data_IF_330454493376
#
_entry.id   IF_330454493376
#
_cell.length_a   1.000
_cell.length_b   1.000
_cell.length_c   1.000
_cell.angle_alpha   90.00
_cell.angle_beta   90.00
_cell.angle_gamma   90.00
#
_symmetry.space_group_name_H-M   'P 1'
#
loop_
_entity.id
_entity.type
_entity.pdbx_description
1 polymer ?
#
# COMPACT_ATOMS: atom_id res chain seq x y z
N UNK A 1 -8.32 2.41 -32.93
CA UNK A 1 -8.36 3.86 -32.73
C UNK A 1 -7.45 4.58 -33.86
N UNK A 2 -8.50 5.55 -34.56
CA UNK A 2 -7.65 6.52 -35.77
C UNK A 2 -6.87 7.24 -34.85
N UNK A 3 -5.67 8.01 -35.83
CA UNK A 3 -5.15 9.41 -35.15
C UNK A 3 -5.66 10.35 -34.68
N UNK A 4 -6.85 10.56 -35.31
CA UNK A 4 -7.77 11.62 -34.98
C UNK A 4 -8.73 11.29 -33.19
N UNK A 5 -9.01 10.07 -33.31
CA UNK A 5 -9.57 9.61 -32.13
C UNK A 5 -8.46 9.70 -31.31
N UNK A 6 -7.29 9.60 -31.22
CA UNK A 6 -5.96 9.35 -30.41
C UNK A 6 -5.95 11.03 -29.67
N UNK A 7 -5.81 11.80 -30.62
CA UNK A 7 -5.86 13.30 -30.60
C UNK A 7 -6.87 13.88 -29.73
N UNK A 8 -8.11 13.46 -30.15
CA UNK A 8 -8.80 14.15 -29.44
C UNK A 8 -9.20 13.68 -27.89
N UNK A 9 -8.75 12.21 -27.73
CA UNK A 9 -8.63 11.67 -26.26
C UNK A 9 -7.64 12.24 -25.65
N UNK A 10 -6.36 12.99 -26.14
CA UNK A 10 -5.20 12.91 -25.29
C UNK A 10 -6.00 15.18 -25.58
N UNK A 11 -6.84 15.45 -26.03
CA UNK A 11 -6.79 16.69 -25.60
C UNK A 11 -8.28 16.58 -24.36
N UNK A 12 -9.27 15.89 -24.48
CA UNK A 12 -10.20 15.70 -23.65
C UNK A 12 -9.36 15.08 -22.08
N UNK A 13 -8.61 14.52 -21.94
CA UNK A 13 -7.45 14.25 -20.79
C UNK A 13 -6.49 15.47 -20.29
N UNK A 14 -6.02 16.16 -21.63
CA UNK A 14 -5.63 17.21 -21.10
C UNK A 14 -6.48 18.62 -20.05
N UNK A 15 -7.54 18.68 -20.65
CA UNK A 15 -8.97 19.24 -19.84
C UNK A 15 -9.09 18.84 -18.92
N UNK A 16 -9.55 17.32 -18.69
CA UNK A 16 -9.69 16.95 -17.20
C UNK A 16 -8.80 16.94 -16.13
N UNK A 17 -7.04 17.01 -16.84
CA UNK A 17 -6.06 16.85 -15.99
C UNK A 17 -5.83 18.90 -15.58
N UNK A 18 -6.70 19.77 -15.89
CA UNK A 18 -6.58 20.67 -15.51
C UNK A 18 -7.57 21.58 -15.24
N UNK A 19 -8.52 20.89 -14.68
CA UNK A 19 -9.70 20.94 -13.94
C UNK A 19 -9.22 21.58 -12.27
N UNK A 20 -8.47 21.04 -11.51
CA UNK A 20 -8.11 20.98 -10.50
C UNK A 20 -7.64 22.94 -10.43
N UNK A 21 -6.51 22.32 -10.86
CA UNK A 21 -5.87 24.49 -11.67
C UNK A 21 -7.07 25.59 -11.69
N UNK A 22 -8.07 24.98 -13.07
CA UNK A 22 -9.00 25.94 -13.19
C UNK A 22 -10.05 26.61 -12.03
N UNK A 23 -10.28 25.26 -11.68
CA UNK A 23 -11.14 25.91 -10.31
C UNK A 23 -10.79 26.76 -9.20
N UNK A 24 -9.13 26.28 -8.88
CA UNK A 24 -8.24 27.65 -8.12
C UNK A 24 -8.33 28.78 -8.48
N UNK A 25 -8.53 29.03 -10.21
CA UNK A 25 -7.85 30.29 -10.51
C UNK A 25 -9.42 30.96 -10.59
N UNK A 26 -10.76 29.78 -10.33
CA UNK A 26 -11.64 30.80 -10.57
C UNK A 26 -11.93 31.66 -8.96
N UNK A 27 -11.67 30.41 -8.03
CA UNK A 27 -11.36 31.28 -6.69
C UNK A 27 -10.09 32.35 -6.28
N UNK A 28 -9.36 32.64 -7.43
CA UNK A 28 -8.84 33.88 -7.20
C UNK A 28 -7.36 33.57 -7.19
N UNK A 29 -6.82 32.48 -6.88
CA UNK A 29 -5.56 32.00 -7.12
C UNK A 29 -5.03 31.84 -8.88
N UNK A 30 -3.28 32.66 -8.95
CA UNK A 30 -2.92 33.11 -9.72
C UNK A 30 -1.59 32.12 -10.32
N UNK A 31 -0.89 31.63 -8.99
CA UNK A 31 -0.04 31.28 -8.95
C UNK A 31 -0.05 29.38 -8.71
N UNK A 32 -0.60 28.99 -8.92
CA UNK A 32 -1.03 27.21 -8.75
C UNK A 32 0.14 26.40 -9.47
N UNK A 33 1.58 25.91 -8.66
CA UNK A 33 1.92 25.22 -8.30
C UNK A 33 1.47 23.37 -8.35
N UNK A 34 2.24 22.64 -8.92
CA UNK A 34 2.01 20.95 -8.45
C UNK A 34 3.63 20.62 -8.09
N UNK A 35 3.32 19.36 -6.61
CA UNK A 35 4.33 19.38 -6.69
C UNK A 35 4.70 17.39 -6.61
N UNK A 36 5.77 16.59 -6.47
CA UNK A 36 6.16 15.62 -6.63
C UNK A 36 6.98 14.84 -6.31
N UNK A 37 7.58 13.82 -5.48
CA UNK A 37 8.45 13.22 -5.97
C UNK A 37 8.96 12.11 -6.26
N UNK A 38 10.05 11.27 -6.46
CA UNK A 38 11.17 10.38 -6.51
C UNK A 38 11.76 9.80 -5.91
N UNK A 39 11.69 8.05 -5.83
CA UNK A 39 12.83 7.67 -5.42
C UNK A 39 13.16 7.41 -3.96
N UNK A 40 11.55 6.90 -3.00
CA UNK A 40 11.67 6.39 -1.90
C UNK A 40 11.82 5.45 -1.74
N UNK A 41 11.76 4.32 -2.63
CA UNK A 41 11.79 2.91 -2.40
C UNK A 41 13.16 2.16 -2.51
N UNK A 42 14.17 3.14 -3.60
CA UNK A 42 15.51 2.13 -3.43
C UNK A 42 16.69 2.07 -2.85
N UNK A 43 17.56 1.43 -2.83
CA UNK A 43 18.88 1.29 -2.00
C UNK A 43 20.12 1.95 -1.89
N UNK A 44 19.89 2.99 -2.81
CA UNK A 44 20.65 3.38 -3.19
C UNK A 44 20.03 5.07 -4.14
N UNK A 45 21.33 6.10 -3.59
CA UNK A 45 20.85 7.47 -4.49
C UNK A 45 19.97 8.29 -3.88
N UNK A 46 19.73 9.76 -4.24
CA UNK A 46 18.82 10.35 -3.11
C UNK A 46 17.71 10.73 -3.79
N UNK A 47 16.70 11.00 -2.67
CA UNK A 47 15.00 10.96 -3.28
C UNK A 47 15.37 12.81 -3.70
N UNK A 48 14.27 12.37 -5.00
CA UNK A 48 13.72 14.17 -5.33
C UNK A 48 12.36 14.35 -5.43
N UNK A 49 12.26 15.80 -5.81
CA UNK A 49 10.97 16.37 -5.57
C UNK A 49 11.34 17.29 -7.02
N UNK A 50 10.44 17.65 -7.90
CA UNK A 50 10.23 18.78 -8.24
C UNK A 50 8.81 20.13 -8.01
N UNK A 51 9.04 20.87 -7.91
CA UNK A 51 7.89 22.13 -8.03
C UNK A 51 8.00 22.80 -9.24
N UNK A 52 6.25 22.41 -10.33
CA UNK A 52 6.13 23.06 -11.18
C UNK A 52 4.73 23.85 -11.44
N UNK A 53 5.00 25.42 -11.65
CA UNK A 53 3.97 26.38 -11.71
C UNK A 53 3.76 26.50 -13.63
N UNK A 54 2.73 25.73 -13.84
CA UNK A 54 2.41 25.90 -15.31
C UNK A 54 1.53 27.42 -15.42
N UNK A 55 1.94 27.88 -16.64
CA UNK A 55 0.99 28.82 -17.33
C UNK A 55 -0.32 28.25 -17.83
N UNK A 56 -1.58 29.13 -17.52
CA UNK A 56 -2.86 28.63 -17.88
C UNK A 56 -3.31 28.17 -18.94
N UNK A 57 -2.45 28.63 -20.26
CA UNK A 57 -2.75 28.79 -21.02
C UNK A 57 -1.70 27.04 -21.56
N UNK A 58 -1.15 26.29 -20.92
CA UNK A 58 -0.40 25.54 -21.16
C UNK A 58 -1.35 24.56 -21.93
N UNK A 59 -0.68 23.89 -23.47
CA UNK A 59 -1.49 22.77 -24.11
C UNK A 59 -0.61 21.92 -24.71
N UNK A 60 0.22 21.11 -23.78
CA UNK A 60 1.29 20.24 -24.27
C UNK A 60 0.81 19.05 -23.77
N UNK A 61 0.48 18.25 -25.10
CA UNK A 61 -0.18 17.01 -24.75
C UNK A 61 0.78 15.70 -24.32
N UNK A 62 -0.10 15.02 -23.57
CA UNK A 62 0.71 13.75 -23.50
C UNK A 62 1.50 13.98 -21.52
N UNK A 63 1.39 14.91 -21.19
CA UNK A 63 1.82 15.05 -19.71
C UNK A 63 0.72 13.77 -18.65
N UNK A 64 0.82 12.93 -18.12
CA UNK A 64 -0.18 12.06 -17.00
C UNK A 64 1.32 11.26 -16.41
N UNK A 65 0.89 10.26 -15.78
CA UNK A 65 1.70 9.17 -14.96
C UNK A 65 2.92 9.03 -15.19
N UNK A 66 3.65 9.58 -15.15
CA UNK A 66 4.96 9.38 -15.53
C UNK A 66 5.86 7.99 -15.70
N UNK A 67 5.26 7.22 -14.95
CA UNK A 67 5.61 5.55 -15.56
C UNK A 67 4.94 4.81 -16.47
N UNK A 68 4.00 6.12 -17.14
CA UNK A 68 3.35 5.19 -18.23
C UNK A 68 3.86 5.91 -19.28
N UNK A 69 4.99 6.38 -19.41
CA UNK A 69 5.45 7.26 -20.66
C UNK A 69 6.87 7.04 -20.97
N UNK A 70 7.15 6.11 -21.65
CA UNK A 70 8.40 5.47 -22.13
C UNK A 70 9.78 6.58 -21.76
N UNK A 71 10.63 6.10 -21.49
CA UNK A 71 11.74 7.28 -21.23
C UNK A 71 12.04 8.04 -21.89
N UNK A 72 12.70 7.60 -23.44
CA UNK A 72 12.60 8.51 -24.17
C UNK A 72 11.37 10.16 -24.19
N UNK A 73 10.72 10.10 -24.60
CA UNK A 73 8.87 10.51 -24.79
C UNK A 73 9.17 11.38 -23.19
N UNK A 74 9.74 10.59 -22.07
CA UNK A 74 9.08 12.03 -20.29
C UNK A 74 10.77 12.51 -20.09
N UNK A 75 11.17 12.23 -21.32
CA UNK A 75 13.24 13.17 -21.26
C UNK A 75 12.45 14.06 -22.76
N UNK A 76 11.69 14.05 -23.66
CA UNK A 76 11.51 15.22 -24.30
C UNK A 76 10.20 16.19 -23.71
N UNK A 77 9.47 15.47 -22.95
CA UNK A 77 8.37 16.05 -21.95
C UNK A 77 8.89 17.03 -20.70
N UNK A 78 9.58 16.30 -20.42
CA UNK A 78 10.71 17.22 -19.28
C UNK A 78 11.10 18.46 -19.82
N UNK A 79 11.90 18.45 -20.94
CA UNK A 79 12.68 19.26 -21.43
C UNK A 79 11.66 20.83 -21.91
N UNK A 80 10.42 20.27 -22.84
CA UNK A 80 9.51 21.32 -22.90
C UNK A 80 8.44 21.80 -22.04
N UNK A 81 8.15 21.19 -20.61
CA UNK A 81 7.98 21.53 -19.37
C UNK A 81 8.91 22.48 -18.55
N UNK A 82 10.26 22.50 -18.65
CA UNK A 82 11.26 23.56 -17.99
C UNK A 82 11.50 24.25 -19.33
N UNK A 83 11.32 24.44 -20.69
CA UNK A 83 11.07 25.15 -21.32
C UNK A 83 9.65 26.14 -21.40
N UNK A 84 9.16 26.18 -21.63
CA UNK A 84 7.50 26.39 -21.16
C UNK A 84 6.31 26.59 -19.77
N UNK A 85 7.51 26.21 -18.46
CA UNK A 85 6.75 26.21 -17.21
C UNK A 85 7.16 28.07 -17.18
N UNK A 86 6.28 28.41 -15.90
CA UNK A 86 6.27 29.77 -15.46
C UNK A 86 7.56 30.20 -14.83
N UNK A 87 7.79 29.01 -13.41
CA UNK A 87 8.69 28.43 -13.02
C UNK A 87 8.87 26.84 -12.61
N UNK A 88 10.00 26.49 -12.31
CA UNK A 88 9.95 24.89 -11.65
C UNK A 88 11.43 25.18 -10.95
N UNK A 89 11.19 24.38 -9.60
CA UNK A 89 12.46 23.90 -9.09
C UNK A 89 12.39 22.36 -8.45
N UNK A 90 13.86 21.90 -8.47
CA UNK A 90 14.04 20.63 -8.41
C UNK A 90 14.61 20.22 -6.64
N UNK A 91 14.18 19.60 -5.88
CA UNK A 91 14.50 19.32 -4.51
C UNK A 91 15.30 18.12 -4.47
N UNK A 92 16.54 18.12 -3.46
CA UNK A 92 17.13 16.92 -3.20
C UNK A 92 17.30 16.97 -1.97
N UNK A 93 16.92 15.42 -1.57
CA UNK A 93 17.53 14.70 -0.14
C UNK A 93 18.64 13.79 -0.27
N UNK A 94 19.53 13.95 0.06
CA UNK A 94 21.20 12.77 -0.06
C UNK A 94 20.52 11.13 0.98
N UNK A 95 21.31 10.50 0.62
CA UNK A 95 21.48 9.25 1.16
C UNK A 95 21.42 9.46 2.55
N UNK A 96 23.00 10.37 3.01
CA UNK A 96 22.90 10.70 4.40
C UNK A 96 21.69 11.57 5.24
N UNK A 97 20.76 12.09 4.64
CA UNK A 97 20.07 12.80 5.19
C UNK A 97 18.56 11.88 5.35
N UNK A 98 18.86 11.05 4.06
CA UNK A 98 17.59 9.45 4.16
C UNK A 98 18.01 8.55 5.41
N UNK A 99 19.24 8.73 5.71
CA UNK A 99 19.81 8.17 7.13
C UNK A 99 19.49 8.38 7.94
N UNK A 100 19.84 9.83 8.46
CA UNK A 100 19.33 10.47 9.59
C UNK A 100 18.18 10.99 9.82
N UNK A 101 17.38 11.38 9.50
CA UNK A 101 16.22 11.78 9.57
C UNK A 101 15.15 11.19 8.63
N UNK A 102 15.20 9.91 8.30
CA UNK A 102 14.25 8.81 7.82
C UNK A 102 13.88 9.34 6.49
N UNK A 103 13.25 8.10 5.62
CA UNK A 103 12.82 8.25 4.45
C UNK A 103 11.45 9.35 4.49
N UNK A 104 10.61 9.49 5.13
CA UNK A 104 9.82 10.30 4.85
C UNK A 104 10.15 11.87 5.48
N UNK A 105 10.87 12.08 6.48
CA UNK A 105 11.24 13.39 5.94
C UNK A 105 12.20 14.01 5.41
N UNK A 106 13.20 13.34 4.92
CA UNK A 106 14.15 13.21 3.55
C UNK A 106 12.86 13.54 2.78
N UNK A 107 12.08 13.06 2.08
CA UNK A 107 10.98 13.17 1.13
C UNK A 107 10.57 15.10 1.47
N UNK A 108 10.18 14.87 2.32
CA UNK A 108 9.67 16.57 2.98
C UNK A 108 10.75 17.49 2.95
N UNK A 109 11.38 17.20 2.98
CA UNK A 109 13.23 18.09 2.78
C UNK A 109 12.95 18.66 1.25
N UNK A 110 13.07 16.87 0.49
CA UNK A 110 13.36 17.85 -0.85
C UNK A 110 12.30 18.43 -1.57
N UNK A 111 11.04 18.11 -1.06
CA UNK A 111 9.74 19.02 -1.36
C UNK A 111 9.67 20.40 -1.03
N UNK A 112 10.20 20.77 0.07
CA UNK A 112 10.68 21.96 0.51
C UNK A 112 11.33 22.78 -0.27
N UNK A 113 12.41 22.30 -0.61
CA UNK A 113 13.61 22.62 -1.77
C UNK A 113 13.27 23.03 -2.83
N UNK A 114 12.59 22.21 -3.50
CA UNK A 114 11.46 22.11 -4.38
C UNK A 114 11.20 23.33 -5.17
N UNK A 115 10.04 23.77 -3.85
CA UNK A 115 8.73 24.54 -3.88
C UNK A 115 9.52 25.76 -3.21
N UNK A 116 10.83 26.03 -2.29
CA UNK A 116 12.09 27.50 -2.21
C UNK A 116 12.86 27.77 -3.62
N UNK A 117 12.93 26.80 -4.59
CA UNK A 117 13.54 26.89 -5.64
C UNK A 117 12.77 27.83 -6.72
N UNK A 118 11.43 26.99 -6.61
CA UNK A 118 10.45 27.08 -7.45
C UNK A 118 10.08 28.94 -7.75
N UNK A 119 9.68 28.96 -6.29
CA UNK A 119 9.50 30.00 -5.78
C UNK A 119 10.01 31.19 -6.08
N UNK A 120 11.42 30.81 -5.95
CA UNK A 120 12.98 32.06 -5.87
C UNK A 120 12.87 32.31 -7.38
N UNK A 121 12.74 31.43 -8.76
CA UNK A 121 12.78 31.68 -9.98
C UNK A 121 11.30 32.71 -10.35
N UNK A 122 10.38 32.19 -9.55
CA UNK A 122 8.76 33.14 -9.88
C UNK A 122 9.31 34.42 -9.90
N UNK A 123 9.98 34.65 -8.10
CA UNK A 123 10.21 35.97 -7.73
C UNK A 123 11.68 36.72 -8.79
N UNK A 124 12.50 36.15 -9.61
CA UNK A 124 13.39 36.68 -9.84
C UNK A 124 13.00 37.39 -11.55
N UNK A 125 11.68 36.09 -11.71
CA UNK A 125 11.42 36.88 -13.62
C UNK A 125 10.65 38.07 -13.28
N UNK A 126 10.32 38.70 -12.67
CA UNK A 126 9.72 40.28 -11.95
C UNK A 126 10.73 41.19 -12.12
N UNK A 127 11.78 40.94 -11.72
CA UNK A 127 13.14 41.66 -11.28
C UNK A 127 13.04 42.66 -13.09
N UNK A 128 13.08 41.85 -13.80
CA UNK A 128 13.18 42.39 -15.60
C UNK A 128 11.97 43.09 -15.79
N UNK A 129 10.80 43.07 -15.35
CA UNK A 129 9.78 44.25 -15.80
C UNK A 129 9.52 45.20 -14.90
N UNK A 130 9.48 46.66 -15.21
CA UNK A 130 9.97 48.15 -14.64
C UNK A 130 7.87 48.45 -14.27
N UNK A 131 8.04 47.42 -12.98
CA UNK A 131 6.95 47.49 -12.57
C UNK A 131 6.76 47.20 -10.97
N UNK A 132 6.62 48.39 -10.55
CA UNK A 132 6.37 48.44 -8.96
C UNK A 132 6.00 47.54 -8.28
N UNK A 133 6.76 46.95 -7.50
CA UNK A 133 6.39 46.35 -6.03
C UNK A 133 4.78 45.32 -6.10
N UNK A 134 5.24 44.01 -6.39
CA UNK A 134 4.52 42.40 -5.55
C UNK A 134 5.54 41.80 -5.96
N UNK A 135 6.53 41.29 -4.72
CA UNK A 135 7.16 39.82 -5.22
C UNK A 135 6.07 38.86 -5.47
N UNK A 136 6.23 38.20 -6.89
CA UNK A 136 5.36 37.10 -7.09
C UNK A 136 5.65 36.12 -6.12
N UNK A 137 4.94 35.27 -5.95
CA UNK A 137 5.01 34.09 -5.33
C UNK A 137 3.93 33.07 -5.16
N UNK A 138 4.44 31.85 -5.35
CA UNK A 138 3.19 30.41 -5.19
C UNK A 138 2.31 30.64 -4.23
N UNK A 139 0.66 30.72 -4.82
CA UNK A 139 -0.21 31.15 -3.53
C UNK A 139 -1.13 30.12 -3.46
N UNK A 140 -0.60 29.43 -4.26
CA UNK A 140 -1.15 27.79 -3.82
C UNK A 140 -0.78 26.39 -4.57
N UNK A 141 -0.45 25.26 -3.64
CA UNK A 141 0.20 24.34 -3.72
C UNK A 141 -0.89 23.07 -4.03
N UNK A 142 -0.23 22.35 -4.71
CA UNK A 142 -1.21 21.19 -5.48
C UNK A 142 -0.17 20.00 -5.23
N UNK A 143 -0.23 18.99 -4.13
CA UNK A 143 0.96 17.70 -3.28
C UNK A 143 0.35 16.80 -3.53
N UNK A 144 0.97 15.92 -4.37
CA UNK A 144 0.89 14.50 -4.53
C UNK A 144 0.93 13.81 -3.37
N UNK A 145 -0.63 13.03 -2.33
CA UNK A 145 -0.06 12.30 -1.25
C UNK A 145 0.22 12.87 0.13
N UNK A 146 0.88 13.59 -0.33
CA UNK A 146 1.62 14.10 1.29
C UNK A 146 1.19 15.54 1.83
N UNK A 147 0.72 15.66 3.22
CA UNK A 147 0.23 16.76 3.82
C UNK A 147 1.55 17.80 4.24
N UNK A 148 1.75 18.42 4.19
CA UNK A 148 3.01 19.18 4.16
C UNK A 148 2.71 21.43 4.80
N UNK A 149 3.02 21.86 5.33
CA UNK A 149 3.12 23.03 5.67
C UNK A 149 4.06 23.57 4.95
N UNK A 150 3.81 24.89 3.96
CA UNK A 150 4.80 25.52 2.72
C UNK A 150 4.52 26.45 3.59
N UNK A 151 3.63 27.18 4.12
CA UNK A 151 3.54 28.85 4.52
C UNK A 151 2.44 29.07 3.10
N UNK A 152 1.82 28.52 2.60
CA UNK A 152 0.70 29.05 1.43
C UNK A 152 -0.24 27.62 1.41
N UNK A 153 -1.56 28.46 1.21
CA UNK A 153 -2.41 27.00 1.07
C UNK A 153 -2.22 25.85 0.01
N UNK A 154 -2.49 25.00 0.55
CA UNK A 154 -2.25 23.25 0.02
C UNK A 154 -3.17 22.18 0.19
N UNK A 155 -3.24 21.75 -1.18
CA UNK A 155 -4.08 20.49 -1.26
C UNK A 155 -3.07 18.77 -1.73
N UNK A 156 -3.73 18.17 -0.63
CA UNK A 156 -2.87 16.70 -1.27
C UNK A 156 -3.99 16.46 -1.64
N UNK A 157 -3.73 15.60 -2.68
CA UNK A 157 -4.09 15.12 -3.94
C UNK A 157 -4.10 13.36 -4.56
N UNK A 158 -4.84 12.49 -3.81
CA UNK A 158 -4.15 11.05 -4.02
C UNK A 158 -4.10 11.04 -5.38
N UNK A 159 -2.96 10.23 -5.85
CA UNK A 159 -2.86 10.32 -7.26
C UNK A 159 -2.89 11.48 -8.16
N UNK A 160 -2.37 12.31 -7.64
CA UNK A 160 -2.47 13.73 -8.37
C UNK A 160 -1.63 13.71 -9.83
N UNK A 161 -0.52 12.80 -9.77
CA UNK A 161 -0.24 12.63 -11.18
C UNK A 161 -0.92 11.90 -12.33
N UNK A 162 -2.37 11.40 -12.04
CA UNK A 162 -3.37 11.14 -12.57
C UNK A 162 -4.00 12.30 -12.79
N UNK A 163 -4.24 13.26 -11.96
CA UNK A 163 -5.60 14.59 -11.55
C UNK A 163 -5.16 15.72 -11.75
N UNK A 164 -4.13 16.31 -11.78
CA UNK A 164 -3.38 17.61 -11.55
C UNK A 164 -2.05 17.48 -13.01
N UNK A 165 -2.92 18.89 -13.42
CA UNK A 165 -1.61 18.74 -14.82
C UNK A 165 -0.02 19.12 -13.98
N UNK A 166 -0.11 20.40 -13.39
CA UNK A 166 0.77 20.65 -12.42
C UNK A 166 2.05 19.43 -11.92
N UNK A 167 0.88 18.79 -11.17
CA UNK A 167 1.68 17.23 -10.35
C UNK A 167 2.28 16.51 -11.40
N UNK A 168 1.37 16.31 -12.56
CA UNK A 168 1.57 15.33 -13.33
C UNK A 168 3.17 15.75 -14.34
N UNK A 169 3.53 16.98 -14.49
CA UNK A 169 4.28 17.76 -14.79
C UNK A 169 5.60 17.87 -13.70
N UNK A 170 5.41 17.53 -12.89
CA UNK A 170 6.79 17.55 -11.54
C UNK A 170 7.11 16.15 -11.27
N UNK A 171 6.07 15.39 -11.40
CA UNK A 171 6.30 13.89 -11.48
C UNK A 171 7.32 13.52 -12.47
N UNK A 172 6.76 13.71 -13.91
CA UNK A 172 7.87 13.73 -15.18
C UNK A 172 9.30 14.22 -14.79
N UNK A 173 9.48 15.96 -14.47
CA UNK A 173 10.78 16.46 -14.30
C UNK A 173 11.61 15.87 -12.82
N UNK A 174 10.65 15.47 -12.02
CA UNK A 174 11.85 14.92 -11.25
C UNK A 174 12.17 13.59 -11.12
N UNK A 175 11.38 12.74 -12.30
CA UNK A 175 11.59 11.32 -12.42
C UNK A 175 12.76 11.70 -13.18
N UNK A 176 12.54 12.43 -14.63
CA UNK A 176 13.88 12.29 -15.26
C UNK A 176 15.37 12.59 -14.79
N UNK A 177 15.22 13.88 -13.80
CA UNK A 177 16.26 14.48 -13.22
C UNK A 177 17.02 13.33 -12.57
N UNK A 178 16.14 12.53 -11.54
CA UNK A 178 17.15 11.33 -10.75
C UNK A 178 17.48 9.99 -11.44
N UNK A 179 16.36 10.05 -13.05
CA UNK A 179 17.22 9.01 -13.27
C UNK A 179 18.54 9.13 -14.45
N UNK A 180 18.95 10.40 -14.52
CA UNK A 180 19.73 10.99 -15.18
C UNK A 180 21.11 11.17 -14.00
N UNK A 181 20.67 11.63 -12.83
CA UNK A 181 21.49 11.10 -11.79
C UNK A 181 21.85 9.85 -11.84
N UNK A 182 21.53 8.89 -11.43
CA UNK A 182 21.76 7.61 -11.36
C UNK A 182 22.55 6.79 -12.92
N UNK A 183 22.39 7.50 -13.36
CA UNK A 183 22.37 6.80 -14.83
C UNK A 183 24.06 7.76 -15.12
N UNK A 184 24.31 8.54 -14.48
CA UNK A 184 25.76 9.38 -14.62
C UNK A 184 26.72 8.77 -13.44
N UNK A 185 26.33 8.60 -12.41
CA UNK A 185 26.46 8.13 -11.24
C UNK A 185 27.18 6.08 -11.61
N UNK A 186 26.52 5.56 -12.21
CA UNK A 186 26.93 4.11 -12.57
C UNK A 186 28.24 4.01 -13.18
N UNK A 187 28.47 5.11 -13.43
CA UNK A 187 30.13 5.38 -14.11
C UNK A 187 30.82 4.98 -12.71
N UNK A 188 30.79 5.66 -11.89
CA UNK A 188 31.62 6.01 -10.73
C UNK A 188 31.92 4.05 -9.71
N UNK A 189 30.26 3.85 -9.86
CA UNK A 189 30.08 2.86 -9.02
C UNK A 189 29.88 1.89 -10.19
N UNK A 190 30.63 1.10 -10.39
CA UNK A 190 30.39 -0.05 -11.63
C UNK A 190 29.97 -1.12 -11.21
N UNK A 191 28.66 -2.34 -11.50
CA UNK A 191 29.12 -3.10 -11.69
C UNK A 191 27.65 -3.40 -10.13
N UNK A 192 26.91 -2.45 -9.76
CA UNK A 192 25.46 -2.30 -9.56
C UNK A 192 24.41 -1.91 -9.92
N UNK A 193 24.59 -1.30 -11.40
CA UNK A 193 23.61 -1.59 -12.73
C UNK A 193 22.48 -0.50 -12.39
N UNK A 194 23.46 0.77 -11.97
CA UNK A 194 22.38 2.05 -11.38
C UNK A 194 21.68 2.52 -12.59
N UNK A 195 22.42 2.58 -13.63
CA UNK A 195 21.98 3.02 -15.25
C UNK A 195 20.61 2.27 -15.30
N UNK A 196 20.57 1.17 -14.85
CA UNK A 196 19.12 0.59 -15.57
C UNK A 196 18.33 0.37 -14.18
N UNK A 197 18.72 -0.35 -13.03
CA UNK A 197 17.87 -0.19 -11.78
C UNK A 197 17.70 0.65 -11.18
N UNK A 198 18.21 2.09 -11.36
CA UNK A 198 18.15 3.39 -11.08
C UNK A 198 17.96 3.54 -8.98
N UNK A 199 18.84 2.34 -8.70
CA UNK A 199 19.15 1.84 -7.46
C UNK A 199 18.36 1.17 -6.78
N UNK A 200 17.25 0.85 -6.90
CA UNK A 200 16.43 -0.06 -7.34
C UNK A 200 16.88 -1.58 -6.45
N UNK A 201 16.54 -2.43 -5.35
CA UNK A 201 17.01 -3.70 -5.25
C UNK A 201 16.51 -4.96 -5.99
N UNK A 202 17.13 -4.60 -7.15
CA UNK A 202 16.74 -5.82 -8.31
C UNK A 202 17.93 -6.88 -7.75
N UNK A 203 18.15 -7.97 -8.44
CA UNK A 203 18.97 -9.34 -8.84
C UNK A 203 19.84 -8.55 -8.51
N UNK A 204 20.50 -7.83 -9.76
CA UNK A 204 22.01 -7.23 -9.91
C UNK A 204 22.18 -6.75 -9.34
N UNK A 205 21.80 -5.37 -8.51
CA UNK A 205 22.13 -4.73 -7.34
C UNK A 205 22.51 -5.37 -5.99
N UNK A 206 21.81 -6.56 -5.88
CA UNK A 206 22.03 -7.27 -4.45
C UNK A 206 23.34 -7.76 -5.27
N UNK A 207 24.22 -8.52 -6.11
CA UNK A 207 25.00 -8.86 -6.62
C UNK A 207 25.72 -7.84 -6.67
N UNK A 208 25.88 -7.49 -6.93
CA UNK A 208 26.76 -5.68 -7.07
C UNK A 208 27.25 -5.56 -5.09
N UNK A 209 26.43 -5.80 -4.44
CA UNK A 209 26.49 -5.54 -2.51
C UNK A 209 27.10 -6.40 -2.30
N UNK A 210 27.27 -7.67 -2.05
CA UNK A 210 27.54 -9.29 -2.00
C UNK A 210 29.07 -8.79 -2.97
N UNK A 211 29.11 -8.57 -3.90
CA UNK A 211 30.38 -8.94 -4.86
C UNK A 211 31.73 -7.32 -4.45
N UNK A 212 30.82 -6.22 -4.13
CA UNK A 212 31.86 -5.01 -3.77
C UNK A 212 31.50 -4.47 -2.74
N UNK A 213 30.34 -4.77 -1.72
CA UNK A 213 30.06 -3.83 -0.83
C UNK A 213 29.10 -2.84 -0.91
N UNK A 214 29.15 -2.80 0.16
CA UNK A 214 28.25 -0.92 0.21
C UNK A 214 29.17 0.19 -0.19
N UNK A 215 28.17 1.28 -1.08
CA UNK A 215 29.28 2.56 -1.33
C UNK A 215 28.49 3.36 -0.38
N UNK A 216 29.29 4.52 -0.98
CA UNK A 216 28.82 5.71 -0.28
C UNK A 216 27.25 6.60 -0.57
N UNK A 217 27.15 5.98 -2.02
CA UNK A 217 25.48 6.71 -1.84
C UNK A 217 24.35 5.65 -1.91
N UNK A 218 24.90 4.37 -1.27
CA UNK A 218 23.49 3.30 -0.59
C UNK A 218 23.09 4.12 1.01
N UNK A 219 21.93 3.78 1.09
CA UNK A 219 21.35 4.28 2.32
C UNK A 219 21.28 3.16 3.30
N UNK A 220 22.11 3.25 3.96
CA UNK A 220 22.55 2.30 5.32
C UNK A 220 21.25 1.87 6.07
N UNK A 221 20.33 2.47 6.65
CA UNK A 221 19.43 2.40 7.26
C UNK A 221 18.47 1.48 6.22
N UNK A 222 18.05 1.18 5.16
CA UNK A 222 17.41 0.50 4.48
C UNK A 222 18.27 -1.07 3.92
N UNK A 223 19.62 -0.78 4.46
CA UNK A 223 20.25 -2.30 3.74
C UNK A 223 20.98 -2.85 5.41
N UNK A 224 20.16 -2.60 6.77
CA UNK A 224 20.16 -2.89 8.10
C UNK A 224 20.14 -4.93 7.78
N UNK A 225 19.38 -4.93 7.11
CA UNK A 225 18.82 -6.81 7.13
C UNK A 225 19.60 -7.42 6.08
N UNK A 226 20.57 -6.99 5.35
CA UNK A 226 21.42 -7.19 4.05
C UNK A 226 22.89 -7.11 5.33
N UNK A 227 23.18 -6.15 5.55
CA UNK A 227 24.54 -5.73 6.88
C UNK A 227 24.94 -7.43 7.60
N UNK A 228 23.31 -8.09 7.99
CA UNK A 228 23.25 -8.82 9.07
C UNK A 228 23.49 -10.02 8.38
N UNK A 229 22.71 -10.35 7.44
CA UNK A 229 22.69 -11.74 6.49
C UNK A 229 22.52 -11.46 4.97
N UNK A 230 24.13 -11.07 4.81
CA UNK A 230 24.37 -11.04 3.06
C UNK A 230 23.73 -12.32 1.80
N UNK A 231 23.04 -12.95 2.05
CA UNK A 231 22.16 -14.12 1.64
C UNK A 231 20.70 -13.68 1.30
N UNK A 232 20.64 -12.14 1.81
CA UNK A 232 18.78 -12.03 2.31
C UNK A 232 18.22 -11.60 1.17
N UNK A 233 19.25 -11.14 -0.21
CA UNK A 233 18.93 -10.60 -1.22
C UNK A 233 18.09 -11.30 -2.52
N UNK A 234 17.43 -12.51 -2.06
CA UNK A 234 16.82 -13.56 -2.99
C UNK A 234 15.41 -13.14 -3.44
N UNK A 235 14.78 -11.93 -3.08
CA UNK A 235 13.74 -11.83 -3.41
C UNK A 235 13.37 -11.57 -4.82
N UNK A 236 12.93 -12.56 -5.61
CA UNK A 236 12.69 -12.30 -6.89
C UNK A 236 11.64 -11.15 -7.21
N UNK A 237 12.09 -10.35 -8.01
CA UNK A 237 11.13 -9.13 -8.74
C UNK A 237 12.21 -9.72 -10.29
N UNK A 238 11.78 -10.92 -11.12
CA UNK A 238 11.89 -10.80 -12.16
C UNK A 238 11.21 -9.67 -12.95
N UNK A 239 12.59 -8.65 -14.13
CA UNK A 239 11.96 -8.05 -14.99
C UNK A 239 10.96 -8.98 -16.18
N UNK A 240 10.36 -8.36 -16.71
CA UNK A 240 9.71 -8.63 -18.32
C UNK A 240 9.51 -9.92 -19.29
N UNK A 241 8.88 -9.95 -19.52
CA UNK A 241 8.15 -10.97 -20.91
C UNK A 241 8.09 -12.00 -20.56
N UNK A 242 6.37 -11.89 -20.81
CA UNK A 242 5.36 -13.05 -21.69
C UNK A 242 5.69 -14.19 -21.48
N UNK A 243 4.33 -14.52 -20.67
CA UNK A 243 3.91 -15.93 -20.70
C UNK A 243 3.89 -16.63 -18.84
N UNK A 244 2.36 -15.99 -18.61
CA UNK A 244 1.39 -16.39 -17.15
C UNK A 244 2.05 -18.09 -17.93
N UNK A 245 2.99 -18.34 -16.38
CA UNK A 245 2.83 -19.49 -15.83
C UNK A 245 2.95 -19.49 -14.32
N UNK A 246 1.39 -19.50 -13.85
CA UNK A 246 1.44 -19.29 -12.52
C UNK A 246 1.49 -20.85 -11.85
N UNK A 247 3.07 -21.17 -11.58
CA UNK A 247 3.79 -21.70 -10.75
C UNK A 247 2.87 -21.28 -9.17
N UNK A 248 1.73 -22.23 -9.24
CA UNK A 248 1.03 -22.17 -7.80
C UNK A 248 2.38 -22.77 -6.60
N UNK A 249 2.04 -22.19 -5.54
CA UNK A 249 2.78 -22.36 -4.45
C UNK A 249 2.34 -23.84 -3.77
N UNK A 250 2.88 -25.02 -4.11
CA UNK A 250 2.73 -26.02 -3.90
C UNK A 250 2.94 -26.21 -1.82
N UNK A 251 1.29 -25.89 -1.51
CA UNK A 251 1.75 -26.77 -0.05
C UNK A 251 1.95 -28.32 -0.01
N UNK A 252 1.91 -29.07 1.06
CA UNK A 252 2.63 -30.54 1.58
C UNK A 252 1.88 -30.97 2.52
N UNK A 253 1.40 -31.59 2.53
CA UNK A 253 0.31 -32.37 3.31
C UNK A 253 0.85 -33.70 4.31
N UNK A 254 1.32 -33.49 5.36
CA UNK A 254 1.95 -34.88 5.86
C UNK A 254 0.58 -35.43 6.67
N UNK A 255 0.18 -36.97 6.34
CA UNK A 255 -1.18 -37.34 7.09
C UNK A 255 -0.10 -38.19 7.71
N UNK A 256 1.37 -39.29 7.61
CA UNK A 256 1.80 -40.12 8.62
C UNK A 256 3.11 -39.76 8.50
N UNK A 257 3.66 -39.09 9.91
CA UNK A 257 5.23 -38.71 9.66
C UNK A 257 5.73 -38.31 11.35
N UNK A 258 6.56 -37.89 11.43
CA UNK A 258 7.38 -36.97 12.46
C UNK A 258 6.36 -36.50 13.40
N UNK A 259 5.65 -35.03 12.41
CA UNK A 259 4.57 -34.40 12.70
C UNK A 259 3.48 -34.26 11.80
N UNK A 260 1.91 -34.70 11.87
CA UNK A 260 1.12 -34.65 10.78
C UNK A 260 0.57 -32.63 10.80
N UNK A 261 0.35 -32.77 9.56
CA UNK A 261 -0.27 -31.32 9.54
C UNK A 261 -0.02 -30.74 7.74
N UNK A 262 0.29 -29.13 7.36
CA UNK A 262 0.20 -28.90 6.35
C UNK A 262 1.78 -28.06 6.54
N UNK A 263 2.67 -27.92 5.11
CA UNK A 263 4.05 -27.61 5.60
C UNK A 263 4.18 -26.91 4.12
N UNK A 264 4.43 -25.86 4.55
CA UNK A 264 4.58 -24.51 3.13
C UNK A 264 5.59 -24.28 2.15
N UNK A 265 6.66 -25.22 2.75
CA UNK A 265 7.97 -25.40 2.09
C UNK A 265 8.28 -27.22 1.72
N UNK A 266 9.01 -28.00 1.11
CA UNK A 266 8.88 -29.04 0.79
C UNK A 266 10.39 -29.65 1.67
N UNK A 267 11.28 -28.54 1.91
CA UNK A 267 11.93 -28.81 3.43
C UNK A 267 11.20 -28.74 4.85
N UNK A 268 10.57 -28.31 4.98
CA UNK A 268 9.54 -28.54 6.50
C UNK A 268 8.44 -29.80 6.38
N UNK A 269 8.37 -30.40 5.19
CA UNK A 269 7.63 -31.26 4.82
C UNK A 269 8.53 -32.25 5.14
N UNK A 270 9.99 -32.20 4.41
CA UNK A 270 11.02 -33.37 3.94
C UNK A 270 11.22 -33.36 5.79
N UNK A 271 11.06 -32.60 6.52
CA UNK A 271 11.97 -32.84 8.33
C UNK A 271 10.65 -33.87 8.41
N UNK A 272 9.51 -33.97 8.27
CA UNK A 272 8.66 -34.24 9.29
C UNK A 272 8.59 -36.24 8.48
N UNK A 273 8.79 -36.30 7.31
CA UNK A 273 8.97 -38.09 6.68
C UNK A 273 10.12 -37.92 6.67
N UNK A 274 11.52 -37.81 6.45
CA UNK A 274 12.57 -38.56 6.19
C UNK A 274 13.15 -39.31 7.80
N UNK A 275 13.53 -40.46 6.76
CA UNK A 275 13.85 -41.50 8.35
C UNK A 275 12.04 -42.16 9.08
N UNK A 276 11.11 -41.52 8.26
CA UNK A 276 10.00 -42.44 9.21
C UNK A 276 9.20 -43.37 8.12
N UNK A 277 9.12 -44.83 8.87
CA UNK A 277 8.93 -45.83 8.68
C UNK A 277 7.40 -45.45 8.29
N UNK A 278 6.70 -45.62 6.94
CA UNK A 278 5.61 -45.96 6.29
C UNK A 278 4.72 -44.16 6.28
N UNK A 279 5.70 -43.12 6.12
CA UNK A 279 5.16 -42.24 5.89
C UNK A 279 4.70 -41.20 5.07
N UNK A 280 3.37 -41.07 5.31
CA UNK A 280 2.08 -40.43 4.08
C UNK A 280 2.12 -39.04 4.28
N UNK A 281 3.10 -38.24 2.92
CA UNK A 281 2.50 -36.84 2.38
C UNK A 281 2.19 -36.67 0.69
N UNK A 282 1.90 -35.66 0.53
CA UNK A 282 1.47 -35.19 -0.96
C UNK A 282 1.39 -33.71 -1.09
N UNK A 283 1.75 -33.01 -2.03
CA UNK A 283 1.54 -31.84 -2.35
C UNK A 283 0.64 -31.44 -3.08
N UNK A 284 -0.20 -30.14 -2.70
CA UNK A 284 -1.13 -29.77 -3.47
C UNK A 284 -0.72 -28.06 -4.18
N UNK A 285 -1.85 -28.08 -4.80
CA UNK A 285 -2.04 -26.38 -5.46
C UNK A 285 -2.86 -25.54 -4.45
N UNK A 286 -3.60 -26.22 -4.11
CA UNK A 286 -4.63 -25.44 -3.10
C UNK A 286 -4.31 -25.86 -2.09
N UNK A 287 -4.27 -24.73 -0.43
CA UNK A 287 -4.40 -25.66 0.58
C UNK A 287 -5.77 -26.37 1.34
N UNK A 288 -7.02 -25.80 0.54
CA UNK A 288 -7.93 -26.33 0.72
C UNK A 288 -7.71 -28.12 0.03
N UNK A 289 -7.33 -28.30 -0.28
CA UNK A 289 -7.56 -29.84 -1.04
C UNK A 289 -6.23 -30.39 -0.07
N UNK A 290 -5.61 -29.51 0.33
CA UNK A 290 -4.64 -30.29 1.33
C UNK A 290 -5.13 -30.25 2.68
N UNK A 291 -5.95 -29.54 2.95
CA UNK A 291 -7.12 -30.07 4.57
C UNK A 291 -7.68 -31.33 4.13
N UNK A 292 -8.64 -31.12 3.03
CA UNK A 292 -8.77 -32.65 2.51
C UNK A 292 -8.58 -33.86 2.96
N UNK A 293 -7.05 -33.95 2.65
CA UNK A 293 -6.37 -34.90 2.38
C UNK A 293 -5.82 -35.44 3.78
N UNK A 294 -5.82 -34.63 4.96
CA UNK A 294 -5.56 -34.74 6.19
C UNK A 294 -6.99 -35.22 6.89
N UNK A 295 -7.82 -34.90 5.96
CA UNK A 295 -9.49 -35.17 6.74
C UNK A 295 -10.20 -34.31 7.62
N UNK A 296 -9.07 -33.18 7.38
CA UNK A 296 -9.77 -31.98 8.58
C UNK A 296 -10.20 -31.17 7.41
N UNK A 297 -11.09 -31.60 6.54
CA UNK A 297 -12.54 -30.69 5.98
C UNK A 297 -13.68 -30.79 6.53
N UNK A 298 -14.70 -29.94 6.87
CA UNK A 298 -16.05 -30.35 7.50
C UNK A 298 -16.52 -30.37 6.25
N UNK A 299 -17.19 -32.14 5.96
CA UNK A 299 -17.82 -32.11 4.98
C UNK A 299 -19.37 -31.38 3.98
N UNK A 300 -19.09 -32.09 3.15
CA UNK A 300 -19.44 -31.92 2.04
C UNK A 300 -19.10 -32.98 1.01
N UNK A 301 -19.49 -34.04 1.00
CA UNK A 301 -19.94 -35.33 -0.02
C UNK A 301 -20.83 -34.98 -1.10
N UNK A 302 -20.87 -34.59 -1.92
CA UNK A 302 -21.62 -35.01 -3.02
C UNK A 302 -21.55 -34.89 -4.35
N UNK A 303 -21.09 -35.82 -5.46
CA UNK A 303 -20.96 -36.29 -6.52
C UNK A 303 -22.35 -35.97 -7.49
N UNK A 304 -22.10 -35.35 -8.13
CA UNK A 304 -22.81 -36.22 -9.86
C UNK A 304 -23.46 -35.64 -10.83
N UNK A 305 -23.43 -35.26 -11.83
CA UNK A 305 -23.98 -34.81 -12.98
C UNK A 305 -25.64 -34.76 -13.03
N UNK A 306 -25.99 -33.86 -14.03
CA UNK A 306 -27.23 -34.02 -14.33
C UNK A 306 -27.80 -32.65 -14.56
N UNK A 307 -27.99 -32.13 -15.29
CA UNK A 307 -28.85 -30.85 -16.06
C UNK A 307 -30.55 -30.72 -16.15
N UNK A 308 -31.21 -29.92 -15.54
CA UNK A 308 -32.33 -29.26 -16.22
C UNK A 308 -33.18 -28.29 -15.85
N UNK A 309 -33.41 -27.76 -16.33
CA UNK A 309 -34.32 -26.23 -15.76
C UNK A 309 -35.66 -26.19 -15.25
N UNK A 310 -35.87 -26.01 -14.37
CA UNK A 310 -37.51 -25.14 -14.78
C UNK A 310 -37.27 -24.23 -13.35
N UNK A 311 -38.33 -22.96 -13.97
CA UNK A 311 -38.82 -21.97 -13.29
C UNK A 311 -40.15 -22.27 -11.57
N UNK A 312 -40.22 -22.05 -10.77
CA UNK A 312 -41.33 -21.11 -10.25
C UNK A 312 -41.02 -20.95 -8.69
N UNK A 313 -41.10 -19.26 -8.25
CA UNK A 313 -41.98 -18.88 -7.86
C UNK A 313 -42.16 -19.44 -6.41
N UNK A 314 -41.61 -18.29 -5.06
CA UNK A 314 -42.11 -18.85 -4.02
C UNK A 314 -41.02 -17.84 -2.80
N UNK A 315 -41.71 -16.43 -2.94
CA UNK A 315 -40.99 -15.59 -1.56
C UNK A 315 -41.57 -16.01 -0.19
N UNK A 316 -40.60 -17.13 0.57
CA UNK A 316 -40.31 -17.15 1.89
C UNK A 316 -39.28 -16.28 2.30
N UNK A 317 -39.24 -15.84 3.34
CA UNK A 317 -38.79 -14.76 4.73
C UNK A 317 -37.33 -15.32 5.14
N UNK A 318 -36.13 -15.01 4.71
CA UNK A 318 -35.11 -16.08 5.07
C UNK A 318 -35.26 -16.24 6.64
N UNK A 319 -34.93 -17.66 6.36
CA UNK A 319 -34.56 -18.76 8.04
C UNK A 319 -33.61 -18.00 8.75
N UNK A 320 -33.73 -17.54 9.87
CA UNK A 320 -32.83 -17.33 10.79
C UNK A 320 -31.49 -18.15 10.73
N UNK A 321 -30.72 -17.76 10.54
CA UNK A 321 -29.14 -18.26 10.33
C UNK A 321 -28.90 -18.85 11.62
N UNK A 322 -29.12 -20.17 11.80
CA UNK A 322 -28.89 -20.92 12.86
C UNK A 322 -27.61 -21.48 13.12
N UNK A 323 -26.47 -20.58 13.64
CA UNK A 323 -25.16 -20.55 13.63
C UNK A 323 -24.65 -22.03 14.75
N UNK A 324 -23.49 -22.49 13.89
CA UNK A 324 -23.38 -23.86 14.30
C UNK A 324 -22.17 -23.53 15.95
N UNK A 325 -22.13 -24.28 17.27
CA UNK A 325 -21.61 -24.07 18.34
C UNK A 325 -19.85 -23.13 17.73
N UNK A 326 -19.77 -22.22 19.00
CA UNK A 326 -18.42 -21.59 18.76
C UNK A 326 -18.44 -20.30 18.73
N UNK A 327 -17.86 -19.64 19.11
CA UNK A 327 -17.07 -18.10 19.54
C UNK A 327 -16.51 -17.15 18.19
N UNK A 328 -17.58 -15.98 17.34
CA UNK A 328 -17.32 -15.74 16.54
C UNK A 328 -17.10 -14.14 17.01
N UNK A 329 -15.93 -13.37 16.39
CA UNK A 329 -16.00 -12.11 16.11
C UNK A 329 -16.16 -11.66 14.75
N UNK A 330 -16.83 -9.97 14.20
CA UNK A 330 -16.83 -9.53 13.29
C UNK A 330 -16.42 -8.42 13.95
N UNK A 331 -14.98 -8.01 12.74
CA UNK A 331 -14.51 -6.72 12.74
C UNK A 331 -14.52 -5.87 11.44
N UNK A 332 -14.55 -4.46 12.09
CA UNK A 332 -14.68 -3.77 11.21
C UNK A 332 -13.43 -2.46 11.69
N UNK A 333 -13.08 -1.73 10.67
CA UNK A 333 -12.51 -0.32 11.33
C UNK A 333 -13.57 1.18 10.40
N UNK A 334 -13.19 2.17 11.16
CA UNK A 334 -13.53 3.22 10.32
C UNK A 334 -12.30 4.66 10.44
N UNK A 335 -12.45 5.47 9.89
CA UNK A 335 -11.55 6.54 10.13
C UNK A 335 -12.24 8.03 9.47
N UNK A 336 -11.83 8.97 10.61
CA UNK A 336 -12.55 10.17 9.56
C UNK A 336 -11.70 11.57 9.47
N UNK A 337 -11.18 11.37 8.68
CA UNK A 337 -10.14 12.55 7.76
C UNK A 337 -10.18 13.83 8.69
N UNK A 338 -11.56 14.61 9.07
CA UNK A 338 -11.11 15.59 9.46
C UNK A 338 -11.13 15.53 11.24
N UNK A 339 -10.89 14.90 11.87
CA UNK A 339 -10.57 14.87 13.15
C UNK A 339 -9.45 13.96 13.57
N UNK A 340 -8.98 13.09 12.23
CA UNK A 340 -7.64 12.39 12.26
C UNK A 340 -7.98 11.34 13.34
N UNK A 341 -9.35 10.65 13.67
CA UNK A 341 -9.72 9.51 14.73
C UNK A 341 -10.08 8.71 14.09
N UNK A 342 -10.19 7.53 14.50
CA UNK A 342 -10.26 5.68 13.98
C UNK A 342 -11.01 5.02 14.70
N UNK A 343 -11.85 4.23 14.69
CA UNK A 343 -12.51 3.75 15.45
C UNK A 343 -12.65 2.11 15.37
N UNK A 344 -13.07 1.07 16.07
CA UNK A 344 -13.38 -0.21 15.75
C UNK A 344 -14.95 -0.15 16.20
N UNK A 345 -15.52 -1.37 15.23
CA UNK A 345 -16.73 -1.98 15.43
C UNK A 345 -16.74 -3.39 15.31
N UNK A 346 -16.82 -3.73 17.05
CA UNK A 346 -17.11 -5.69 17.13
C UNK A 346 -18.30 -6.16 17.52
N UNK A 347 -18.52 -7.32 16.47
CA UNK A 347 -20.09 -8.10 16.96
C UNK A 347 -19.71 -9.28 17.44
N UNK A 348 -19.46 -9.74 18.82
CA UNK A 348 -19.28 -10.99 19.50
C UNK A 348 -19.97 -11.80 19.35
N UNK A 349 -19.97 -12.96 18.65
CA UNK A 349 -21.43 -14.10 18.79
C UNK A 349 -20.78 -15.23 19.43
N UNK A 350 -21.38 -15.49 20.76
CA UNK A 350 -21.60 -16.99 21.47
C UNK A 350 -22.25 -17.54 21.31
N UNK A 351 -22.12 -18.81 20.52
CA UNK A 351 -23.26 -19.71 20.13
C UNK A 351 -23.17 -21.38 21.04
N UNK A 352 -24.24 -21.34 21.97
CA UNK A 352 -23.77 -22.82 22.80
C UNK A 352 -24.14 -24.14 21.83
N UNK A 353 -23.77 -25.49 22.57
CA UNK A 353 -24.13 -26.74 21.98
C UNK A 353 -25.61 -26.65 21.88
N UNK A 354 -26.43 -26.20 22.04
CA UNK A 354 -27.77 -26.17 21.86
C UNK A 354 -28.45 -25.06 20.41
N UNK A 355 -27.33 -24.59 20.09
CA UNK A 355 -27.72 -22.96 18.74
C UNK A 355 -28.61 -22.32 19.38
N UNK A 356 -28.13 -22.39 20.86
CA UNK A 356 -28.70 -20.76 21.48
C UNK A 356 -27.76 -19.37 21.19
N UNK A 357 -27.61 -18.34 20.40
CA UNK A 357 -26.31 -17.24 20.32
C UNK A 357 -26.88 -16.21 20.82
N UNK A 358 -25.77 -15.76 21.83
CA UNK A 358 -26.13 -14.55 22.82
C UNK A 358 -24.80 -13.37 21.70
N UNK A 359 -25.21 -12.15 21.23
CA UNK A 359 -24.64 -11.28 20.43
C UNK A 359 -24.18 -9.81 21.34
N UNK A 360 -22.99 -9.70 21.47
CA UNK A 360 -22.12 -8.35 21.96
C UNK A 360 -21.81 -7.44 21.10
N UNK A 361 -22.00 -6.28 21.12
CA UNK A 361 -21.85 -5.13 20.34
C UNK A 361 -20.37 -4.22 20.93
N UNK A 362 -19.93 -4.09 20.76
CA UNK A 362 -18.60 -3.22 21.22
C UNK A 362 -17.99 -1.82 20.17
N UNK A 363 -17.84 -1.14 20.30
CA UNK A 363 -17.35 0.10 19.67
C UNK A 363 -16.27 0.95 20.38
N UNK A 364 -15.53 1.35 19.59
CA UNK A 364 -14.03 2.45 20.35
C UNK A 364 -13.61 3.06 19.37
N UNK A 365 -13.00 4.46 19.44
CA UNK A 365 -12.48 5.54 19.10
C UNK A 365 -11.48 5.51 19.76
N UNK A 366 -9.99 6.17 18.97
CA UNK A 366 -8.53 6.25 19.46
C UNK A 366 -8.29 7.17 18.68
N UNK A 367 -7.90 8.00 19.34
CA UNK A 367 -6.67 9.02 19.07
C UNK A 367 -5.46 9.09 18.96
N UNK A 368 -4.57 8.55 18.07
CA UNK A 368 -3.90 7.54 18.47
C UNK A 368 -2.79 8.42 16.65
N UNK A 369 -1.98 9.55 16.60
CA UNK A 369 -1.64 9.84 15.27
C UNK A 369 -0.88 8.78 14.50
N UNK A 370 -0.15 7.80 15.25
CA UNK A 370 0.93 7.14 14.29
C UNK A 370 -0.28 5.97 14.04
N UNK A 371 -0.70 5.71 14.44
CA UNK A 371 -1.38 4.20 14.25
C UNK A 371 -2.62 4.95 12.93
N UNK A 372 -3.37 6.16 13.13
CA UNK A 372 -4.44 6.73 11.85
C UNK A 372 -3.74 7.15 10.91
N UNK A 373 -2.25 6.99 10.48
CA UNK A 373 -1.57 6.92 9.16
C UNK A 373 -2.03 5.49 8.50
N UNK A 374 -2.44 4.46 9.18
CA UNK A 374 -3.13 3.12 8.41
C UNK A 374 -4.83 3.43 7.84
N UNK A 375 -5.05 4.62 8.64
CA UNK A 375 -6.83 4.62 8.48
C UNK A 375 -7.65 3.68 9.17
N UNK A 376 -8.76 3.20 7.84
CA UNK A 376 -9.62 2.08 8.60
C UNK A 376 -8.77 0.75 8.83
N UNK A 377 -7.34 0.53 8.59
CA UNK A 377 -6.52 -0.94 8.77
C UNK A 377 -6.55 -0.41 10.41
N UNK A 378 -5.98 0.71 11.00
CA UNK A 378 -5.91 0.74 12.17
C UNK A 378 -7.41 0.21 12.74
N UNK A 379 -8.15 0.95 12.71
CA UNK A 379 -9.66 0.22 12.64
C UNK A 379 -9.77 -1.31 13.52
N UNK A 380 -9.74 -1.66 12.24
CA UNK A 380 -9.75 -2.87 12.52
C UNK A 380 -8.87 -3.92 13.04
N UNK A 381 -7.60 -3.25 13.22
CA UNK A 381 -6.29 -4.08 14.35
C UNK A 381 -7.06 -4.19 15.22
N UNK A 382 -7.97 -2.75 16.03
CA UNK A 382 -7.87 -2.11 17.15
C UNK A 382 -9.34 -2.81 17.57
N UNK A 383 -10.09 -3.49 16.73
CA UNK A 383 -11.59 -4.24 16.88
C UNK A 383 -10.82 -5.67 16.39
N UNK A 384 -10.17 -6.66 16.40
CA UNK A 384 -9.41 -7.72 16.56
C UNK A 384 -8.51 -7.78 17.87
N UNK A 385 -7.95 -6.85 18.73
CA UNK A 385 -7.49 -6.56 20.33
C UNK A 385 -8.95 -6.65 20.71
N UNK A 386 -9.76 -5.45 20.57
CA UNK A 386 -11.02 -5.66 21.36
C UNK A 386 -11.43 -7.02 21.69
N UNK A 387 -11.82 -7.10 20.58
CA UNK A 387 -12.21 -8.84 20.14
C UNK A 387 -11.79 -9.88 21.27
N UNK A 388 -10.69 -9.69 21.70
CA UNK A 388 -9.92 -10.39 22.40
C UNK A 388 -9.63 -10.59 23.61
N UNK A 389 -9.03 -8.88 24.10
CA UNK A 389 -9.46 -8.49 25.32
C UNK A 389 -10.64 -8.55 26.12
N UNK A 390 -11.73 -8.65 25.25
CA UNK A 390 -13.29 -9.35 25.65
C UNK A 390 -12.99 -10.36 26.08
N UNK A 391 -12.45 -11.38 25.00
CA UNK A 391 -12.69 -13.02 25.36
C UNK A 391 -11.58 -13.35 26.57
N UNK A 392 -10.69 -12.37 26.88
CA UNK A 392 -9.47 -12.65 27.79
C UNK A 392 -10.54 -12.12 29.25
N UNK A 393 -11.42 -11.04 29.09
CA UNK A 393 -11.88 -10.89 30.61
C UNK A 393 -13.29 -11.49 30.74
N UNK A 394 -13.71 -12.38 29.83
CA UNK A 394 -15.26 -13.40 29.85
C UNK A 394 -14.55 -14.47 30.06
N UNK A 395 -13.30 -15.17 29.99
CA UNK A 395 -12.79 -16.64 29.96
C UNK A 395 -12.71 -17.15 29.05
N UNK A 396 -12.97 -16.71 27.43
CA UNK A 396 -13.23 -17.10 26.31
C UNK A 396 -11.83 -18.08 26.31
N UNK A 397 -11.38 -18.82 25.72
CA UNK A 397 -10.45 -19.48 25.43
C UNK A 397 -9.97 -19.65 24.17
N UNK A 398 -11.49 -19.78 22.97
CA UNK A 398 -11.16 -19.95 21.60
C UNK A 398 -12.12 -19.02 20.93
N UNK A 399 -11.47 -18.32 19.67
CA UNK A 399 -12.37 -17.19 19.00
C UNK A 399 -11.81 -17.82 17.92
N UNK A 400 -12.94 -17.50 16.43
CA UNK A 400 -12.94 -16.90 15.06
C UNK A 400 -12.76 -15.33 14.69
N UNK A 401 -11.78 -15.19 14.75
CA UNK A 401 -12.05 -13.67 14.28
C UNK A 401 -12.37 -13.10 12.81
N UNK A 402 -13.23 -12.82 12.06
CA UNK A 402 -13.95 -12.39 10.92
C UNK A 402 -13.47 -11.14 10.51
N UNK A 403 -12.80 -10.57 9.25
CA UNK A 403 -11.98 -9.27 9.08
C UNK A 403 -12.46 -9.68 7.42
N UNK A 404 -12.28 -8.37 6.90
CA UNK A 404 -12.31 -8.21 5.62
C UNK A 404 -10.97 -7.84 4.74
N UNK A 405 -10.38 -6.73 5.59
CA UNK A 405 -8.62 -7.04 5.23
C UNK A 405 -7.71 -7.57 5.74
N UNK A 406 -6.97 -8.41 4.83
CA UNK A 406 -6.44 -9.45 4.43
C UNK A 406 -5.13 -9.08 5.81
N UNK A 407 -4.45 -8.08 5.43
CA UNK A 407 -3.43 -7.47 6.86
C UNK A 407 -3.73 -8.23 8.33
N UNK A 408 -5.22 -8.03 8.91
CA UNK A 408 -5.42 -8.63 10.20
C UNK A 408 -4.92 -10.57 10.47
N UNK A 409 -5.44 -10.56 9.78
CA UNK A 409 -5.04 -12.08 9.89
C UNK A 409 -3.30 -12.47 9.50
N UNK A 410 -2.92 -11.61 8.53
CA UNK A 410 -1.40 -12.38 7.99
C UNK A 410 -0.98 -11.83 8.40
N UNK A 411 -0.51 -10.67 9.49
CA UNK A 411 0.12 -9.90 10.70
C UNK A 411 -0.03 -11.14 11.61
N UNK A 412 -1.10 -11.08 12.12
CA UNK A 412 -1.73 -12.22 13.40
C UNK A 412 -0.80 -13.61 13.16
N UNK A 413 -0.53 -13.96 11.82
CA UNK A 413 -0.25 -15.30 11.43
C UNK A 413 1.23 -15.10 11.08
N UNK A 414 1.85 -14.13 11.46
CA UNK A 414 3.35 -14.24 10.68
C UNK A 414 3.75 -14.22 9.54
N UNK A 415 2.65 -14.17 8.46
CA UNK A 415 2.47 -14.09 7.02
C UNK A 415 3.39 -12.81 6.11
N UNK A 416 2.57 -11.55 7.11
CA UNK A 416 2.94 -10.35 6.98
C UNK A 416 4.09 -9.92 7.73
N UNK A 417 4.74 -8.95 7.18
CA UNK A 417 5.93 -8.16 7.85
C UNK A 417 5.09 -7.23 8.49
N UNK A 418 5.27 -7.29 9.86
CA UNK A 418 4.92 -6.04 10.68
C UNK A 418 5.86 -4.81 10.78
N UNK A 419 5.81 -3.75 10.03
CA UNK A 419 6.95 -2.62 9.68
C UNK A 419 6.86 -1.06 9.80
N UNK A 420 5.55 -0.91 10.82
CA UNK A 420 4.96 0.25 11.78
C UNK A 420 4.58 -0.01 13.14
N UNK A 421 4.74 0.87 14.29
CA UNK A 421 4.57 0.31 15.57
C UNK A 421 3.58 -0.56 16.05
N UNK A 422 1.79 0.07 15.26
CA UNK A 422 0.77 -0.29 15.06
C UNK A 422 1.33 -2.08 14.71
N UNK A 423 1.27 -2.35 13.56
CA UNK A 423 1.50 -3.87 13.55
C UNK A 423 2.11 -4.79 14.09
N UNK A 424 3.71 -4.09 14.58
CA UNK A 424 4.43 -4.81 15.07
C UNK A 424 3.83 -5.10 16.89
N UNK A 425 3.05 -4.10 17.42
CA UNK A 425 2.47 -4.17 18.62
C UNK A 425 1.12 -5.44 18.42
N UNK A 426 0.70 -5.18 17.57
CA UNK A 426 -0.86 -6.23 17.47
C UNK A 426 0.45 -7.60 17.26
N UNK A 427 1.01 -7.75 16.28
CA UNK A 427 1.56 -9.31 16.18
C UNK A 427 2.09 -10.07 17.74
N UNK A 428 2.97 -9.16 18.47
CA UNK A 428 3.55 -9.24 19.83
C UNK A 428 1.83 -9.78 20.50
N UNK A 429 0.88 -8.56 20.59
CA UNK A 429 -0.24 -8.63 21.23
C UNK A 429 -0.82 -10.32 21.05
N UNK A 430 -1.08 -10.46 19.92
CA UNK A 430 -1.72 -12.19 18.95
C UNK A 430 -0.59 -13.10 19.74
N UNK A 431 0.24 -13.02 19.15
CA UNK A 431 1.64 -13.40 20.13
C UNK A 431 1.53 -14.12 21.52
N UNK A 432 1.14 -13.44 22.40
CA UNK A 432 0.93 -13.23 23.54
C UNK A 432 -0.79 -13.90 24.42
N UNK A 433 -1.94 -13.14 23.51
CA UNK A 433 -2.58 -14.45 23.97
C UNK A 433 -3.40 -15.25 22.94
N UNK A 434 -1.95 -15.87 22.37
CA UNK A 434 -2.38 -17.55 21.55
C UNK A 434 -1.75 -18.18 22.33
N UNK A 435 -0.77 -18.05 23.82
CA UNK A 435 -0.55 -18.43 25.15
C UNK A 435 -1.67 -18.80 25.67
N UNK A 436 -2.84 -18.34 25.57
CA UNK A 436 -3.70 -18.51 26.56
C UNK A 436 -5.02 -18.66 26.13
N UNK A 437 -5.14 -18.70 24.71
CA UNK A 437 -6.43 -18.61 23.76
C UNK A 437 -6.27 -19.37 22.54
N UNK A 438 -6.99 -20.06 21.90
CA UNK A 438 -6.99 -20.10 20.53
C UNK A 438 -7.58 -19.14 19.72
N UNK A 439 -7.45 -18.69 18.79
CA UNK A 439 -7.86 -16.94 17.70
C UNK A 439 -7.34 -17.98 16.88
N UNK A 440 -8.31 -17.73 15.54
CA UNK A 440 -8.49 -18.25 14.07
C UNK A 440 -9.16 -17.10 13.37
N UNK A 441 -8.27 -16.57 12.46
CA UNK A 441 -8.27 -15.38 11.58
C UNK A 441 -9.26 -15.91 10.47
N UNK A 442 -10.37 -15.64 9.97
CA UNK A 442 -10.85 -15.76 8.81
C UNK A 442 -11.17 -14.27 8.09
N UNK A 443 -10.66 -14.73 6.78
CA UNK A 443 -11.21 -13.72 5.70
C UNK A 443 -12.60 -13.55 5.17
N UNK A 444 -13.06 -12.65 5.31
CA UNK A 444 -14.61 -12.08 4.81
C UNK A 444 -14.27 -11.61 3.50
N UNK A 445 -15.52 -11.53 2.20
CA UNK A 445 -15.33 -10.52 1.38
C UNK A 445 -16.18 -9.62 2.23
N UNK A 446 -15.53 -7.97 1.62
CA UNK A 446 -16.23 -7.08 1.92
C UNK A 446 -17.52 -6.96 1.28
N UNK A 447 -18.67 -6.17 1.85
CA UNK A 447 -20.11 -5.75 1.49
C UNK A 447 -20.51 -6.81 0.71
N UNK A 448 -20.81 -7.98 0.82
CA UNK A 448 -20.72 -9.55 0.89
C UNK A 448 -22.54 -9.93 1.06
N UNK A 449 -23.09 -8.50 1.38
CA UNK A 449 -24.84 -9.11 2.61
C UNK A 449 -24.18 -9.71 3.96
N UNK A 450 -23.00 -10.22 4.38
CA UNK A 450 -22.93 -10.63 5.82
C UNK A 450 -23.37 -9.91 6.65
N UNK A 451 -24.26 -10.22 7.19
CA UNK A 451 -24.97 -9.60 8.21
C UNK A 451 -24.27 -9.25 9.85
N UNK A 452 -23.03 -9.66 10.12
CA UNK A 452 -22.79 -9.33 11.23
C UNK A 452 -21.54 -8.42 10.73
N UNK A 453 -20.82 -8.71 9.66
CA UNK A 453 -19.89 -7.42 9.14
C UNK A 453 -20.28 -6.38 8.69
N UNK A 454 -21.38 -6.37 8.12
CA UNK A 454 -22.09 -4.80 7.93
C UNK A 454 -22.82 -4.40 9.33
N UNK A 455 -22.97 -5.39 10.43
CA UNK A 455 -23.39 -4.54 11.96
C UNK A 455 -22.13 -4.24 12.30
N UNK A 456 -20.84 -4.81 12.22
CA UNK A 456 -19.29 -4.00 12.95
C UNK A 456 -18.72 -2.68 12.34
N UNK A 457 -19.42 -2.91 10.92
CA UNK A 457 -18.87 -1.46 9.68
C UNK A 457 -19.94 -0.34 10.30
N UNK A 458 -21.09 -0.74 10.34
CA UNK A 458 -22.09 0.39 11.22
C UNK A 458 -21.87 0.98 12.30
N UNK A 459 -21.59 -0.18 13.42
CA UNK A 459 -20.54 0.48 15.17
C UNK A 459 -19.28 1.36 14.54
N UNK A 460 -18.36 0.55 14.01
CA UNK A 460 -17.22 1.33 13.58
C UNK A 460 -17.72 3.03 13.04
N UNK A 461 -18.36 3.01 12.13
CA UNK A 461 -19.00 4.55 11.78
C UNK A 461 -19.65 5.13 13.08
N UNK A 462 -20.74 4.65 13.73
CA UNK A 462 -21.42 5.16 14.92
C UNK A 462 -20.38 5.53 15.92
N UNK A 463 -19.42 4.98 15.85
CA UNK A 463 -18.38 5.67 17.17
C UNK A 463 -17.87 6.73 16.43
N UNK A 464 -17.77 7.30 15.33
CA UNK A 464 -17.42 8.24 15.46
C UNK A 464 -18.16 9.64 14.52
N UNK A 465 -19.25 8.92 14.68
CA UNK A 465 -20.83 10.22 14.44
C UNK A 465 -21.13 10.28 13.10
N UNK A 466 -20.19 9.56 12.30
CA UNK A 466 -20.73 9.20 10.95
C UNK A 466 -21.91 8.91 9.96
#
# INVERSE_FOLDING_TARGET
MTKEERLQRDISRLAEMKAHEDELRQQGYRYIAGIDEVGRGPLAGPVYAACVLLPPDFDVLGIYDSKKISAKKREELSDIIKEKAVAYGIGIADNNEIDEINILEATKLAMRRAFEECNKKLATETSNSNSSSNERSIDYLLVDALKLDFGVPCEAIVKGDEKSLSIAAASIVAKVARDKYMEEIDADYPGYDFASNKGYGTAAHYEGLRNKGITPIHRRSFLKKFEENPNTGHSKTSTTDAKEQTLAKKVYAVKKGKTTGIFMTWEDCKAQVDGFPGAEYKSFADPQDAMAYLGLSAGNKTGSKGGAKNKDGGASAPAEDVLPPGNRAYVDGSYDISSNRFSCGVVIIETDANGVSETTELKAVFEDDVAALQRNVAGEVMGAKTAIDYCLENGIDDIEIYHDYEGVGKWADGLWKANNPLTQGYKQFIADARRVMSIRFIKVKAHAGNKYNEMADKLAKQALDL
#
